data_IF_345040266106
#
_entry.id   IF_345040266106
#
_cell.length_a   1.000
_cell.length_b   1.000
_cell.length_c   1.000
_cell.angle_alpha   90.00
_cell.angle_beta   90.00
_cell.angle_gamma   90.00
#
_symmetry.space_group_name_H-M   'P 1'
#
loop_
_entity.id
_entity.type
_entity.pdbx_description
1 polymer ?
#
# COMPACT_ATOMS: atom_id res chain seq x y z
N UNK A 1 38.36 20.19 9.22
CA UNK A 1 37.73 19.44 8.24
C UNK A 1 37.10 17.92 9.18
N UNK A 2 35.27 18.12 10.03
CA UNK A 2 34.83 17.32 10.06
C UNK A 2 33.57 17.79 10.53
N UNK A 3 32.91 17.96 9.55
CA UNK A 3 31.20 18.33 9.15
C UNK A 3 30.51 17.71 8.34
N UNK A 4 31.14 16.54 7.82
CA UNK A 4 30.31 15.69 6.71
C UNK A 4 29.56 14.32 6.64
N UNK A 5 30.25 13.59 8.18
CA UNK A 5 29.12 12.82 8.62
C UNK A 5 27.72 12.44 8.78
N UNK A 6 27.00 13.66 9.00
CA UNK A 6 25.69 14.52 9.45
C UNK A 6 24.67 14.06 8.27
N UNK A 7 25.34 14.10 6.84
CA UNK A 7 24.08 14.06 5.68
C UNK A 7 23.70 12.60 5.12
N UNK A 8 24.16 11.49 5.81
CA UNK A 8 24.10 10.17 4.88
C UNK A 8 22.82 9.26 5.93
N UNK A 9 22.75 9.42 6.62
CA UNK A 9 21.23 9.22 8.08
C UNK A 9 20.00 9.67 8.00
N UNK A 10 19.74 10.45 7.36
CA UNK A 10 18.17 11.01 7.12
C UNK A 10 17.63 10.45 6.32
N UNK A 11 17.90 9.93 5.22
CA UNK A 11 17.00 9.34 4.17
C UNK A 11 17.02 7.30 4.87
N UNK A 12 17.66 7.19 5.79
CA UNK A 12 17.14 5.49 6.37
C UNK A 12 16.08 5.37 7.74
N UNK A 13 15.77 7.14 7.91
CA UNK A 13 15.02 7.66 9.48
C UNK A 13 13.59 7.26 8.97
N UNK A 14 13.37 7.68 7.60
CA UNK A 14 12.05 8.28 6.86
C UNK A 14 11.19 6.98 6.32
N UNK A 15 11.93 5.85 6.03
CA UNK A 15 11.37 4.49 5.54
C UNK A 15 10.53 4.13 7.15
N UNK A 16 11.82 3.84 7.95
CA UNK A 16 11.51 3.02 9.30
C UNK A 16 10.18 3.69 9.91
N UNK A 17 10.06 4.79 10.23
CA UNK A 17 8.89 5.45 10.60
C UNK A 17 7.85 5.59 10.14
N UNK A 18 7.97 5.42 8.73
CA UNK A 18 6.41 5.17 8.27
C UNK A 18 6.04 3.76 8.67
N UNK A 19 6.58 2.62 8.51
CA UNK A 19 6.92 1.34 8.69
C UNK A 19 6.31 1.44 10.09
N UNK A 20 6.70 1.91 11.05
CA UNK A 20 6.40 1.74 12.66
C UNK A 20 5.01 2.29 13.00
N UNK A 21 4.54 3.34 12.10
CA UNK A 21 3.13 4.17 12.14
C UNK A 21 1.83 3.33 11.39
N UNK A 22 2.01 2.99 10.84
CA UNK A 22 1.11 2.08 9.61
C UNK A 22 1.13 0.65 10.65
N UNK A 23 1.88 -0.34 11.54
CA UNK A 23 1.91 -1.03 11.91
C UNK A 23 0.83 -0.78 13.40
N UNK A 24 0.98 0.20 14.10
CA UNK A 24 0.06 0.91 15.20
C UNK A 24 -1.54 0.84 14.66
N UNK A 25 -1.68 1.37 13.63
CA UNK A 25 -2.83 1.35 12.99
C UNK A 25 -3.46 0.47 12.01
N UNK A 26 -3.34 -0.77 11.89
CA UNK A 26 -3.44 -1.40 11.06
C UNK A 26 -3.85 -1.61 9.57
N UNK A 27 -3.06 -0.87 8.77
CA UNK A 27 -3.12 -0.31 7.42
C UNK A 27 -1.87 0.13 7.16
N UNK A 28 -2.39 -0.29 5.64
CA UNK A 28 -0.92 0.11 4.53
C UNK A 28 -1.51 0.93 3.53
N UNK A 29 -0.28 1.63 3.47
CA UNK A 29 -0.62 2.34 2.55
C UNK A 29 -0.41 2.35 0.74
N UNK A 30 -1.34 2.08 0.05
CA UNK A 30 -1.40 1.86 -1.67
C UNK A 30 -1.60 2.70 -2.65
N UNK A 31 -0.89 2.87 -3.72
CA UNK A 31 -0.97 3.50 -5.01
C UNK A 31 -2.53 3.31 -5.54
N UNK A 32 -3.09 4.49 -5.84
CA UNK A 32 -4.57 4.63 -5.87
C UNK A 32 -4.76 5.46 -7.52
N UNK A 33 -4.15 4.21 -9.18
CA UNK A 33 -4.54 4.72 -10.23
C UNK A 33 -5.67 5.31 -10.55
N UNK A 34 -6.92 4.99 -9.98
CA UNK A 34 -7.82 5.24 -10.56
C UNK A 34 -8.37 6.83 -9.98
N UNK A 35 -8.20 7.09 -8.56
CA UNK A 35 -8.02 8.75 -8.06
C UNK A 35 -7.16 9.32 -8.08
N UNK A 36 -5.93 8.80 -8.76
CA UNK A 36 -4.71 9.42 -8.19
C UNK A 36 -4.25 9.85 -6.76
N UNK A 37 -3.08 9.17 -7.01
CA UNK A 37 -2.65 9.37 -5.53
C UNK A 37 -1.94 8.08 -4.65
N UNK A 38 -2.55 8.22 -3.25
CA UNK A 38 -2.27 6.76 -2.02
C UNK A 38 -3.99 6.88 -1.30
N UNK A 39 -4.08 5.70 -1.07
CA UNK A 39 -5.37 5.21 -0.08
C UNK A 39 -4.66 4.10 1.06
N UNK A 40 -5.26 4.32 2.24
CA UNK A 40 -5.05 3.52 3.00
C UNK A 40 -5.92 2.79 3.55
N UNK A 41 -4.97 0.84 3.25
CA UNK A 41 -6.91 -0.05 3.61
C UNK A 41 -5.94 -0.84 4.93
N UNK A 42 -6.38 -1.53 4.94
CA UNK A 42 -6.80 -2.51 6.26
C UNK A 42 -5.70 -3.72 5.99
N UNK A 43 -4.34 -3.61 6.84
CA UNK A 43 -3.36 -4.39 6.50
C UNK A 43 -3.52 -5.73 6.99
N UNK A 44 -4.33 -6.19 7.56
CA UNK A 44 -4.98 -7.74 8.21
C UNK A 44 -4.74 -8.84 7.12
N UNK A 45 -5.00 -8.47 6.07
CA UNK A 45 -5.31 -9.21 4.47
C UNK A 45 -4.17 -9.16 3.65
N UNK A 46 -3.91 -10.06 2.74
CA UNK A 46 -2.25 -9.94 2.48
C UNK A 46 -2.47 -9.35 1.00
N UNK A 47 -3.82 -9.08 -0.03
CA UNK A 47 -3.81 -8.52 -1.13
C UNK A 47 -5.67 -7.47 -1.13
N UNK A 48 -4.37 -6.80 -1.56
CA UNK A 48 -6.34 -5.22 -2.00
C UNK A 48 -5.58 -5.18 -3.58
N UNK A 49 -7.16 -5.44 -3.89
CA UNK A 49 -7.56 -4.77 -5.67
C UNK A 49 -8.32 -3.79 -5.39
N UNK A 50 -8.26 -3.09 -6.48
CA UNK A 50 -9.02 -2.00 -6.71
C UNK A 50 -9.89 -2.26 -8.49
N UNK A 51 -11.14 -2.18 -8.19
CA UNK A 51 -12.02 -2.49 -9.20
C UNK A 51 -12.37 -1.31 -10.25
N UNK A 52 -12.59 -1.39 -11.20
CA UNK A 52 -12.86 -0.63 -12.42
C UNK A 52 -13.44 0.59 -12.00
N UNK A 53 -14.68 0.44 -10.85
CA UNK A 53 -15.66 1.78 -10.39
C UNK A 53 -14.86 2.23 -9.59
N UNK A 54 -13.98 2.23 -8.82
CA UNK A 54 -13.13 2.80 -7.84
C UNK A 54 -13.02 2.26 -6.59
N UNK A 55 -13.79 1.21 -6.26
CA UNK A 55 -13.75 0.29 -5.38
C UNK A 55 -13.20 -0.64 -4.77
N UNK A 56 -12.75 -0.93 -3.40
CA UNK A 56 -11.45 -1.80 -3.08
C UNK A 56 -12.16 -3.55 -2.73
N UNK A 57 -11.23 -4.40 -2.79
CA UNK A 57 -11.52 -5.61 -2.24
C UNK A 57 -10.36 -5.84 -1.51
N UNK A 58 -10.20 -6.09 0.01
CA UNK A 58 -9.46 -7.26 0.71
C UNK A 58 -9.63 -8.29 0.88
N UNK A 59 -8.62 -9.20 0.25
CA UNK A 59 -8.43 -10.91 0.52
C UNK A 59 -7.10 -11.42 0.97
N UNK A 60 -7.08 -12.53 1.47
CA UNK A 60 -5.98 -13.78 1.65
C UNK A 60 -5.93 -14.39 0.77
N UNK A 61 -6.62 -14.09 -0.38
CA UNK A 61 -7.05 -15.42 -1.29
C UNK A 61 -6.34 -15.39 -2.95
N UNK A 62 -4.72 -16.04 -2.62
CA UNK A 62 -3.59 -15.91 -3.84
C UNK A 62 -4.20 -15.60 -5.30
N UNK A 63 -5.73 -16.36 -5.32
CA UNK A 63 -6.13 -16.89 -6.54
C UNK A 63 -7.17 -16.07 -6.74
N UNK A 64 -7.28 -14.95 -5.89
CA UNK A 64 -8.52 -14.19 -6.31
C UNK A 64 -8.60 -13.70 -7.63
N UNK A 65 -9.76 -13.41 -8.31
CA UNK A 65 -10.18 -12.83 -9.10
C UNK A 65 -11.20 -12.24 -9.81
N UNK A 66 -11.07 -10.93 -9.68
CA UNK A 66 -12.47 -9.88 -9.72
C UNK A 66 -13.19 -10.33 -10.76
N UNK A 67 -12.52 -10.50 -11.60
CA UNK A 67 -13.91 -10.94 -13.06
C UNK A 67 -14.92 -12.03 -12.54
N UNK A 68 -14.08 -13.22 -12.21
CA UNK A 68 -14.56 -14.42 -11.81
C UNK A 68 -15.53 -14.27 -10.98
N UNK A 69 -15.42 -13.67 -9.60
CA UNK A 69 -16.07 -13.83 -8.54
C UNK A 69 -17.34 -12.61 -8.63
N UNK A 70 -16.95 -11.47 -9.13
CA UNK A 70 -17.44 -10.16 -9.23
C UNK A 70 -18.38 -9.93 -10.32
N UNK A 71 -17.50 -10.37 -11.61
CA UNK A 71 -18.07 -9.92 -12.82
C UNK A 71 -18.11 -8.89 -13.17
N UNK A 72 -16.40 -8.24 -12.68
CA UNK A 72 -15.82 -6.60 -12.91
C UNK A 72 -14.43 -6.65 -13.00
N UNK A 73 -13.95 -6.12 -13.61
CA UNK A 73 -12.47 -6.18 -13.96
C UNK A 73 -11.57 -5.64 -12.76
N UNK A 74 -10.17 -5.61 -12.37
CA UNK A 74 -9.99 -4.85 -11.38
C UNK A 74 -8.84 -5.27 -11.33
N UNK A 75 -7.60 -4.16 -11.02
CA UNK A 75 -6.66 -4.05 -10.95
C UNK A 75 -5.66 -4.57 -9.33
N UNK A 76 -4.78 -5.27 -8.91
CA UNK A 76 -4.24 -5.45 -7.51
C UNK A 76 -3.18 -4.19 -7.63
N UNK A 77 -3.90 -3.97 -6.23
CA UNK A 77 -3.08 -2.64 -5.87
C UNK A 77 -1.38 -3.25 -5.43
N UNK A 78 -0.44 -2.32 -5.32
CA UNK A 78 0.59 -2.09 -4.55
C UNK A 78 1.05 -1.26 -4.00
N UNK A 79 2.08 -1.44 -2.87
CA UNK A 79 2.15 -1.18 -1.44
C UNK A 79 2.81 -0.13 -2.19
N UNK A 80 2.75 1.53 -1.21
CA UNK A 80 3.49 2.36 -2.00
C UNK A 80 4.67 2.57 -1.03
N UNK A 81 5.81 2.62 -1.13
CA UNK A 81 7.08 3.21 -0.53
C UNK A 81 6.79 4.39 0.13
#
# INVERSE_FOLDING_TARGET
MQADSWRKQSQSFDYLSRESSEAIRGVETYDDPYHGGTVQLDNSYRHAWQLNDGTYVLTDDTSFDPYAVLGQDGQQLRPSP
#
